data_IF_980230037522
#
_entry.id   IF_980230037522
#
_cell.length_a   1.000
_cell.length_b   1.000
_cell.length_c   1.000
_cell.angle_alpha   90.00
_cell.angle_beta   90.00
_cell.angle_gamma   90.00
#
_symmetry.space_group_name_H-M   'P 1'
#
loop_
_entity.id
_entity.type
_entity.pdbx_description
1 polymer ?
#
# COMPACT_ATOMS: atom_id res chain seq x y z
N UNK A 1 -21.82 -16.01 -4.70
CA UNK A 1 -20.94 -16.84 -4.07
C UNK A 1 -20.45 -16.65 -2.87
N UNK A 2 -20.39 -17.82 -2.01
CA UNK A 2 -20.44 -17.68 -0.39
C UNK A 2 -18.56 -17.50 -0.16
N UNK A 3 -17.80 -16.90 -0.62
CA UNK A 3 -16.39 -16.78 -0.66
C UNK A 3 -16.04 -15.46 -1.27
N UNK A 4 -15.10 -15.04 -0.47
CA UNK A 4 -14.55 -13.79 -0.89
C UNK A 4 -13.30 -13.71 -1.49
N UNK A 5 -13.24 -12.99 -2.75
CA UNK A 5 -11.71 -12.79 -3.43
C UNK A 5 -10.54 -12.12 -2.97
N UNK A 6 -9.53 -12.34 -3.32
CA UNK A 6 -8.24 -12.05 -2.43
C UNK A 6 -7.40 -11.86 -3.85
N UNK A 7 -6.84 -10.80 -4.14
CA UNK A 7 -5.80 -10.32 -5.63
C UNK A 7 -4.61 -10.17 -4.57
N UNK A 8 -3.59 -11.31 -5.13
CA UNK A 8 -2.47 -11.12 -4.87
C UNK A 8 -1.56 -10.24 -5.10
N UNK A 9 -0.66 -9.55 -4.31
CA UNK A 9 0.19 -8.38 -4.66
C UNK A 9 1.42 -9.37 -5.80
N UNK A 10 2.14 -9.12 -6.49
CA UNK A 10 2.64 -9.78 -8.12
C UNK A 10 3.52 -10.28 -7.45
N UNK A 11 4.07 -11.14 -7.49
CA UNK A 11 5.25 -12.13 -7.11
C UNK A 11 5.25 -12.59 -5.67
N UNK A 12 3.41 -12.97 -5.00
CA UNK A 12 3.40 -12.68 -3.76
C UNK A 12 1.90 -14.02 -3.46
N UNK A 13 1.86 -14.61 -4.05
CA UNK A 13 1.05 -15.80 -4.53
C UNK A 13 0.90 -16.79 -3.57
N UNK A 14 2.16 -17.08 -3.20
CA UNK A 14 2.32 -18.12 -2.44
C UNK A 14 2.26 -17.75 -0.96
N UNK A 15 2.71 -16.12 -0.47
CA UNK A 15 2.43 -15.67 0.48
C UNK A 15 0.82 -15.55 0.78
N UNK A 16 0.43 -14.57 0.00
CA UNK A 16 -1.10 -15.02 0.24
C UNK A 16 -2.54 -16.18 0.35
N UNK A 17 -1.69 -17.26 -0.47
CA UNK A 17 -1.82 -18.67 -0.41
C UNK A 17 -1.83 -19.35 1.06
N UNK A 18 -0.62 -19.10 1.36
CA UNK A 18 -0.07 -19.28 2.78
C UNK A 18 -1.03 -18.72 4.44
N UNK A 19 -1.19 -17.27 3.93
CA UNK A 19 -2.02 -16.69 4.66
C UNK A 19 -3.82 -17.05 4.77
N UNK A 20 -4.30 -17.16 3.49
CA UNK A 20 -5.78 -18.04 3.39
C UNK A 20 -5.43 -19.46 3.92
N UNK A 21 -4.73 -20.08 3.34
CA UNK A 21 -5.26 -21.90 3.93
C UNK A 21 -6.39 -22.29 2.56
N UNK A 22 -7.19 -22.27 3.24
CA UNK A 22 -8.24 -23.12 2.04
C UNK A 22 -8.57 -21.96 0.96
N UNK A 23 -7.92 -22.25 0.07
CA UNK A 23 -8.19 -21.36 -0.85
C UNK A 23 -9.22 -22.87 -2.14
N UNK A 24 -10.36 -22.37 -2.30
CA UNK A 24 -11.67 -22.98 -2.99
C UNK A 24 -11.45 -22.94 -4.78
N UNK A 25 -11.13 -21.57 -5.26
CA UNK A 25 -10.72 -21.29 -6.48
C UNK A 25 -9.84 -20.43 -6.71
N UNK A 26 -8.97 -20.51 -7.77
CA UNK A 26 -7.80 -19.76 -8.16
C UNK A 26 -8.12 -19.00 -9.66
N UNK A 27 -7.54 -18.13 -10.01
CA UNK A 27 -7.44 -17.45 -11.39
C UNK A 27 -6.18 -17.01 -11.47
N UNK A 28 -5.24 -17.41 -11.79
CA UNK A 28 -4.12 -16.56 -12.04
C UNK A 28 -3.26 -16.08 -9.93
N UNK A 29 -3.32 -14.76 -10.17
CA UNK A 29 -2.88 -13.84 -8.77
C UNK A 29 -4.26 -13.84 -7.61
N UNK A 30 -5.53 -13.79 -8.52
CA UNK A 30 -6.98 -13.75 -7.83
C UNK A 30 -7.45 -15.24 -7.32
N UNK A 31 -7.42 -15.61 -6.15
CA UNK A 31 -7.41 -16.29 -5.08
C UNK A 31 -9.24 -16.09 -4.69
N UNK A 32 -10.02 -17.36 -4.18
CA UNK A 32 -11.69 -17.03 -3.35
C UNK A 32 -11.06 -18.64 -2.17
N UNK A 33 -11.75 -17.95 -0.74
CA UNK A 33 -11.64 -18.16 0.03
C UNK A 33 -13.18 -18.19 0.72
N UNK A 34 -13.23 -19.33 1.44
CA UNK A 34 -14.96 -19.47 1.62
C UNK A 34 -15.55 -18.41 2.82
N UNK A 35 -16.54 -17.84 2.83
CA UNK A 35 -16.83 -16.89 3.95
C UNK A 35 -16.22 -15.87 3.35
N UNK A 36 -15.93 -14.34 4.88
CA UNK A 36 -16.05 -13.04 5.12
C UNK A 36 -14.70 -13.02 5.20
N UNK A 37 -14.47 -11.36 4.50
CA UNK A 37 -12.91 -11.06 4.56
C UNK A 37 -12.27 -11.73 5.48
N UNK A 38 -10.98 -11.60 5.86
CA UNK A 38 -10.13 -12.27 6.20
C UNK A 38 -8.48 -11.13 6.33
N UNK A 39 -8.34 -11.55 7.66
CA UNK A 39 -7.36 -10.13 7.67
C UNK A 39 -6.02 -11.08 6.83
N UNK A 40 -5.76 -10.37 5.92
CA UNK A 40 -4.44 -10.45 5.00
C UNK A 40 -3.41 -9.81 4.74
N UNK A 41 -1.91 -9.61 4.58
CA UNK A 41 -1.42 -8.71 4.22
C UNK A 41 -1.02 -9.18 2.75
N UNK A 42 -0.79 -10.07 2.33
CA UNK A 42 -0.54 -10.07 1.16
C UNK A 42 -1.00 -10.07 -0.14
N UNK A 43 -2.30 -9.31 0.01
CA UNK A 43 -3.17 -8.79 -1.20
C UNK A 43 -3.12 -7.56 -1.43
N UNK A 44 -3.20 -7.47 -2.93
CA UNK A 44 -3.34 -5.95 -3.46
C UNK A 44 -4.62 -5.32 -3.33
N UNK A 45 -6.00 -6.26 -3.90
CA UNK A 45 -7.08 -6.06 -3.49
C UNK A 45 -7.83 -6.97 -2.90
N UNK A 46 -8.96 -6.69 -2.40
CA UNK A 46 -9.93 -7.70 -1.98
C UNK A 46 -11.34 -7.19 -2.54
N UNK A 47 -11.73 -9.01 -3.09
CA UNK A 47 -13.35 -8.65 -3.59
C UNK A 47 -14.09 -8.92 -2.84
N UNK A 48 -15.20 -8.15 -2.44
CA UNK A 48 -16.43 -8.30 -1.42
C UNK A 48 -17.70 -9.16 -1.67
N UNK A 49 -18.07 -10.25 -1.45
CA UNK A 49 -19.03 -10.57 -1.64
C UNK A 49 -19.26 -10.71 -3.59
N UNK A 50 -18.36 -11.70 -4.03
CA UNK A 50 -18.42 -11.49 -5.42
C UNK A 50 -19.39 -12.68 -6.19
N UNK A 51 -19.98 -12.06 -7.22
CA UNK A 51 -20.73 -12.93 -7.70
C UNK A 51 -20.32 -13.41 -9.18
N UNK A 52 -20.91 -14.67 -9.40
CA UNK A 52 -20.55 -15.63 -10.48
C UNK A 52 -22.04 -15.11 -11.47
N UNK A 53 -21.93 -14.86 -12.75
CA UNK A 53 -22.77 -14.59 -13.70
C UNK A 53 -22.55 -14.70 -15.03
N UNK A 54 -23.35 -15.97 -15.48
CA UNK A 54 -23.49 -16.42 -16.98
C UNK A 54 -24.01 -15.39 -17.73
N UNK A 55 -23.14 -15.03 -19.02
CA UNK A 55 -23.46 -14.05 -19.94
C UNK A 55 -23.79 -14.63 -21.02
N UNK A 56 -24.57 -14.16 -21.73
CA UNK A 56 -25.56 -14.47 -23.32
C UNK A 56 -24.29 -14.33 -24.25
N UNK A 57 -24.08 -13.15 -24.31
CA UNK A 57 -22.78 -11.92 -25.33
C UNK A 57 -22.34 -11.10 -24.54
N UNK A 58 -21.46 -10.46 -25.59
CA UNK A 58 -20.18 -9.32 -25.42
C UNK A 58 -21.22 -8.23 -24.53
N UNK A 59 -22.40 -7.94 -25.25
CA UNK A 59 -23.68 -6.29 -25.35
C UNK A 59 -24.04 -7.20 -24.36
N UNK A 60 -24.41 -8.33 -23.88
CA UNK A 60 -25.54 -8.92 -22.81
C UNK A 60 -24.19 -8.98 -21.37
N UNK A 61 -23.29 -8.90 -21.22
CA UNK A 61 -22.26 -9.09 -20.42
C UNK A 61 -21.72 -7.13 -19.44
N UNK A 62 -21.87 -6.63 -20.43
CA UNK A 62 -21.83 -5.10 -20.64
C UNK A 62 -22.83 -4.46 -20.21
N UNK A 63 -24.18 -4.98 -20.39
CA UNK A 63 -25.39 -4.91 -19.95
C UNK A 63 -25.64 -4.87 -18.30
N UNK A 64 -25.30 -6.14 -17.59
CA UNK A 64 -25.14 -6.42 -16.54
C UNK A 64 -24.17 -6.00 -15.65
N UNK A 65 -22.84 -6.15 -16.18
CA UNK A 65 -22.42 -5.08 -15.45
C UNK A 65 -22.32 -3.45 -15.15
N UNK A 66 -22.97 -2.55 -15.79
CA UNK A 66 -23.57 -1.30 -16.10
C UNK A 66 -24.61 -1.50 -15.11
N UNK A 67 -25.41 -2.41 -15.01
CA UNK A 67 -26.44 -2.43 -14.46
C UNK A 67 -26.35 -2.45 -12.52
N UNK A 68 -25.02 -2.90 -12.06
CA UNK A 68 -24.77 -3.19 -11.15
C UNK A 68 -24.19 -2.50 -10.54
N UNK A 69 -23.34 -1.92 -11.38
CA UNK A 69 -22.02 -0.59 -10.78
C UNK A 69 -21.54 0.05 -12.24
N UNK A 70 -21.13 1.75 -11.66
CA UNK A 70 -21.06 2.33 -13.32
C UNK A 70 -19.17 2.23 -13.70
N UNK A 71 -18.46 2.14 -12.69
CA UNK A 71 -17.53 2.07 -12.78
C UNK A 71 -16.66 0.51 -12.58
N UNK A 72 -15.91 0.22 -13.36
CA UNK A 72 -15.64 -1.50 -13.42
C UNK A 72 -14.11 -1.95 -13.86
N UNK A 73 -13.13 -2.07 -12.74
CA UNK A 73 -11.62 -2.72 -13.06
C UNK A 73 -11.70 -4.50 -13.86
N UNK A 74 -11.09 -4.28 -14.89
CA UNK A 74 -11.27 -5.69 -15.36
C UNK A 74 -10.10 -6.18 -14.90
N UNK A 75 -9.67 -7.39 -13.83
CA UNK A 75 -8.55 -8.23 -13.89
C UNK A 75 -8.14 -8.99 -14.86
N UNK A 76 -7.19 -9.11 -15.58
CA UNK A 76 -6.74 -9.66 -16.58
C UNK A 76 -6.18 -11.37 -16.39
N UNK A 77 -7.08 -12.34 -16.61
CA UNK A 77 -6.77 -13.20 -16.41
C UNK A 77 -6.67 -14.95 -17.48
N UNK A 78 -7.43 -14.66 -17.90
CA UNK A 78 -7.78 -15.39 -19.50
C UNK A 78 -8.90 -14.74 -20.50
N UNK A 79 -9.10 -15.22 -21.74
CA UNK A 79 -9.70 -14.72 -22.32
C UNK A 79 -10.20 -13.67 -22.83
N UNK A 80 -8.69 -13.21 -23.06
CA UNK A 80 -8.64 -11.35 -22.80
C UNK A 80 -9.24 -10.77 -24.24
N UNK A 81 -9.14 -11.35 -25.73
CA UNK A 81 -9.65 -11.04 -26.68
C UNK A 81 -11.34 -10.79 -26.06
N UNK A 82 -12.11 -11.31 -25.74
CA UNK A 82 -14.00 -11.48 -25.16
C UNK A 82 -13.43 -10.08 -24.45
N UNK A 83 -12.99 -10.46 -22.92
CA UNK A 83 -13.14 -9.52 -22.07
C UNK A 83 -12.84 -8.56 -22.56
N UNK A 84 -11.76 -7.64 -23.69
CA UNK A 84 -11.30 -6.56 -23.95
C UNK A 84 -12.74 -6.02 -24.51
N UNK A 85 -13.43 -6.93 -25.70
CA UNK A 85 -14.55 -6.69 -26.04
C UNK A 85 -15.88 -6.00 -25.20
N UNK A 86 -15.75 -6.98 -24.02
CA UNK A 86 -16.99 -6.57 -23.27
C UNK A 86 -16.46 -5.20 -22.19
N UNK A 87 -15.05 -4.90 -21.89
CA UNK A 87 -14.60 -3.69 -21.47
C UNK A 87 -15.11 -2.42 -22.55
N UNK A 88 -14.78 -2.43 -23.49
CA UNK A 88 -14.94 -1.60 -24.80
C UNK A 88 -16.27 -1.45 -24.74
N UNK A 89 -17.50 -2.02 -23.92
CA UNK A 89 -19.07 -1.63 -24.03
C UNK A 89 -19.13 -1.25 -22.39
N UNK A 90 -18.08 -0.80 -21.76
CA UNK A 90 -18.16 -0.07 -20.30
C UNK A 90 -17.87 0.90 -20.38
N UNK A 91 -18.46 1.73 -19.27
CA UNK A 91 -17.97 2.99 -19.12
C UNK A 91 -16.38 3.39 -18.64
N UNK A 92 -16.08 4.23 -19.41
CA UNK A 92 -14.52 4.57 -19.53
C UNK A 92 -13.99 4.45 -17.74
N UNK A 93 -13.34 3.82 -17.39
CA UNK A 93 -12.23 4.24 -16.13
C UNK A 93 -11.14 4.69 -15.97
N UNK A 94 -10.59 6.04 -15.77
CA UNK A 94 -9.62 6.60 -16.57
C UNK A 94 -8.23 5.89 -15.63
N UNK A 95 -7.15 5.42 -16.13
CA UNK A 95 -5.86 5.20 -15.75
C UNK A 95 -4.97 5.94 -15.37
N UNK A 96 -5.56 7.50 -14.79
CA UNK A 96 -4.64 8.26 -15.39
C UNK A 96 -3.64 7.68 -13.86
N UNK A 97 -2.37 8.08 -13.94
CA UNK A 97 -1.04 8.22 -12.78
C UNK A 97 -1.67 8.79 -11.80
N UNK A 98 -1.66 8.69 -10.45
CA UNK A 98 -1.81 9.71 -9.45
C UNK A 98 -0.74 10.91 -9.56
N UNK A 99 -1.34 11.87 -9.09
CA UNK A 99 -0.32 12.74 -8.69
C UNK A 99 -0.07 13.09 -7.24
N UNK A 100 0.78 13.21 -6.81
CA UNK A 100 1.06 13.05 -5.32
C UNK A 100 0.58 14.39 -4.30
N UNK A 101 -0.29 14.16 -3.72
CA UNK A 101 -0.93 15.63 -3.16
C UNK A 101 -2.52 15.85 -3.06
N UNK A 102 -2.80 15.07 -4.45
CA UNK A 102 -3.97 15.11 -4.85
C UNK A 102 -4.65 13.70 -4.46
N UNK A 103 -6.52 13.73 -2.99
CA UNK A 103 -6.69 12.23 -3.13
C UNK A 103 -7.01 11.48 -3.65
N UNK A 104 -7.21 9.98 -2.75
CA UNK A 104 -7.28 8.85 -3.50
C UNK A 104 -8.82 9.07 -4.14
N UNK A 105 -8.79 8.18 -5.21
CA UNK A 105 -10.48 8.28 -6.05
C UNK A 105 -11.21 7.66 -5.03
N UNK A 106 -12.45 8.66 -4.93
CA UNK A 106 -13.61 7.86 -4.44
C UNK A 106 -14.74 7.72 -5.16
N UNK A 107 -14.43 7.38 -5.83
CA UNK A 107 -15.84 7.35 -6.52
C UNK A 107 -15.56 5.77 -6.62
N UNK A 108 -16.97 5.34 -6.44
CA UNK A 108 -16.99 3.49 -6.36
C UNK A 108 -16.37 3.00 -7.81
N UNK A 109 -15.50 1.45 -7.67
CA UNK A 109 -15.23 0.77 -8.44
C UNK A 109 -14.86 -0.96 -7.92
N UNK A 110 -15.83 -1.28 -9.12
CA UNK A 110 -15.58 -2.95 -8.77
C UNK A 110 -14.51 -3.26 -9.91
N UNK A 111 -14.53 -4.85 -9.19
CA UNK A 111 -13.56 -5.69 -10.12
C UNK A 111 -13.94 -6.88 -10.35
N UNK A 112 -13.72 -7.18 -11.60
CA UNK A 112 -14.33 -8.41 -12.27
C UNK A 112 -13.49 -9.03 -13.63
N UNK A 113 -13.84 -10.35 -13.69
CA UNK A 113 -12.73 -11.17 -14.65
C UNK A 113 -13.62 -12.51 -15.46
N UNK A 114 -13.23 -12.65 -16.47
CA UNK A 114 -13.86 -13.47 -17.58
C UNK A 114 -12.92 -14.78 -17.06
N UNK A 115 -13.49 -15.57 -16.49
CA UNK A 115 -13.43 -17.01 -15.97
C UNK A 115 -13.15 -18.22 -17.24
N UNK A 116 -14.64 -17.88 -18.00
CA UNK A 116 -15.07 -18.73 -19.14
C UNK A 116 -15.85 -17.69 -20.07
N UNK A 117 -15.88 -18.54 -21.36
CA UNK A 117 -16.13 -17.63 -22.45
C UNK A 117 -17.90 -17.12 -22.41
N UNK A 118 -18.47 -17.71 -20.91
CA UNK A 118 -20.02 -17.39 -20.46
C UNK A 118 -19.80 -17.34 -19.49
N UNK A 119 -19.35 -16.68 -18.69
CA UNK A 119 -19.28 -16.73 -17.18
C UNK A 119 -18.24 -15.56 -16.29
N UNK A 120 -18.74 -14.53 -15.90
CA UNK A 120 -17.94 -13.44 -15.36
C UNK A 120 -17.95 -13.87 -13.52
N UNK A 121 -16.63 -13.19 -13.15
CA UNK A 121 -16.93 -13.15 -11.65
C UNK A 121 -16.75 -11.70 -11.97
N UNK A 122 -17.70 -10.78 -10.78
CA UNK A 122 -17.55 -9.67 -10.37
C UNK A 122 -17.82 -9.08 -8.98
N UNK A 123 -17.05 -8.21 -8.26
CA UNK A 123 -17.32 -7.79 -7.09
C UNK A 123 -17.44 -6.48 -7.43
N UNK A 124 -18.67 -5.74 -6.51
CA UNK A 124 -19.40 -4.35 -7.04
C UNK A 124 -18.31 -3.14 -5.69
N UNK A 125 -18.49 -4.10 -4.90
CA UNK A 125 -17.51 -3.24 -3.27
C UNK A 125 -15.85 -3.97 -3.28
N UNK A 126 -14.95 -3.68 -3.69
CA UNK A 126 -13.18 -3.84 -3.54
C UNK A 126 -13.16 -2.83 -2.55
N UNK A 127 -11.59 -3.30 -1.91
CA UNK A 127 -11.23 -2.89 -1.15
C UNK A 127 -9.99 -1.81 -1.23
N UNK A 128 -9.69 -1.92 -2.63
CA UNK A 128 -9.10 -0.43 -3.75
C UNK A 128 -9.78 0.31 -4.39
N UNK A 129 -9.46 1.51 -3.86
CA UNK A 129 -9.93 2.19 -5.15
C UNK A 129 -9.17 2.27 -6.46
N UNK A 130 -7.96 1.72 -6.69
CA UNK A 130 -7.17 2.04 -7.18
C UNK A 130 -7.68 0.44 -8.61
N UNK A 131 -7.15 0.37 -9.87
CA UNK A 131 -7.79 -0.84 -10.42
C UNK A 131 -6.35 -2.11 -9.81
N UNK A 132 -7.48 -2.96 -9.60
CA UNK A 132 -6.67 -3.86 -9.45
C UNK A 132 -5.59 -3.75 -7.92
N UNK A 133 -5.79 -2.58 -7.24
CA UNK A 133 -5.07 -2.14 -5.92
C UNK A 133 -3.39 -1.32 -6.67
N UNK A 134 -3.54 -1.28 -8.02
CA UNK A 134 -2.49 -0.91 -8.31
C UNK A 134 -2.31 0.34 -8.26
N UNK A 135 -1.48 1.27 -7.64
CA UNK A 135 -1.58 2.64 -8.23
C UNK A 135 -0.14 3.80 -8.21
N UNK A 136 -0.15 3.67 -10.14
CA UNK A 136 0.90 4.50 -10.28
C UNK A 136 0.88 6.14 -10.18
N UNK A 137 1.92 6.32 -9.67
CA UNK A 137 2.44 7.65 -9.93
C UNK A 137 2.95 8.61 -11.00
N UNK A 138 2.69 9.93 -11.23
CA UNK A 138 3.20 10.64 -11.94
C UNK A 138 4.36 11.24 -11.11
N UNK A 139 5.95 10.27 -11.97
CA UNK A 139 6.75 10.61 -10.76
C UNK A 139 8.36 11.55 -11.30
N UNK A 140 8.72 11.93 -10.15
CA UNK A 140 9.75 13.07 -10.54
C UNK A 140 11.02 12.09 -10.59
N UNK A 141 11.54 11.95 -12.05
CA UNK A 141 12.38 11.49 -12.45
C UNK A 141 14.22 11.91 -12.36
N UNK A 142 13.90 13.12 -11.95
CA UNK A 142 15.55 13.91 -11.73
C UNK A 142 15.48 14.38 -10.33
N UNK A 143 14.68 14.70 -9.35
CA UNK A 143 14.96 15.37 -7.82
C UNK A 143 15.71 13.98 -7.21
N UNK A 144 14.33 13.21 -6.99
CA UNK A 144 14.57 11.94 -5.76
C UNK A 144 15.97 11.20 -6.50
N UNK A 145 17.11 10.79 -5.29
CA UNK A 145 17.99 9.93 -5.57
C UNK A 145 17.73 8.64 -5.98
N UNK A 146 16.41 7.93 -5.74
CA UNK A 146 16.33 6.60 -6.09
C UNK A 146 15.01 6.53 -6.06
N UNK A 147 14.30 5.38 -6.93
CA UNK A 147 12.53 5.14 -6.37
C UNK A 147 11.59 4.81 -5.14
N UNK A 148 12.22 5.08 -3.93
CA UNK A 148 11.87 4.46 -2.86
C UNK A 148 10.99 5.40 -2.33
N UNK A 149 11.15 6.31 -2.60
CA UNK A 149 9.84 7.57 -2.19
C UNK A 149 8.83 7.55 -2.93
N UNK A 150 8.18 6.79 -3.40
CA UNK A 150 6.97 5.99 -4.26
C UNK A 150 6.12 5.73 -3.01
N UNK A 151 6.59 4.85 -2.03
CA UNK A 151 6.19 4.15 -0.97
C UNK A 151 5.34 4.58 -0.10
N UNK A 152 6.15 6.18 0.25
CA UNK A 152 6.11 7.28 1.22
C UNK A 152 4.91 8.02 0.69
N UNK A 153 4.81 8.62 -0.76
CA UNK A 153 3.69 9.02 -1.56
C UNK A 153 2.79 8.06 -1.81
N UNK A 154 2.99 6.64 -1.72
CA UNK A 154 1.43 5.88 -1.48
C UNK A 154 1.17 5.52 -0.32
N UNK A 155 1.94 5.44 1.06
CA UNK A 155 1.23 5.40 1.95
C UNK A 155 0.79 6.60 2.47
N UNK A 156 0.92 7.98 2.46
CA UNK A 156 0.52 9.07 2.68
C UNK A 156 -1.32 9.27 1.91
N UNK A 157 -0.69 8.86 0.37
CA UNK A 157 -2.14 8.76 -0.52
C UNK A 157 -2.92 8.34 0.19
N UNK A 158 -2.65 6.72 0.44
CA UNK A 158 -3.79 6.08 1.12
C UNK A 158 -4.12 6.38 2.98
N UNK A 159 -3.27 7.09 3.08
CA UNK A 159 -3.89 7.33 4.39
C UNK A 159 -4.90 8.92 4.71
N UNK A 160 -4.65 9.67 3.37
CA UNK A 160 -5.23 10.95 3.13
C UNK A 160 -4.72 12.00 4.23
N UNK A 161 -3.61 11.57 4.54
CA UNK A 161 -3.11 12.81 5.81
C UNK A 161 -1.28 12.35 5.20
N UNK A 162 -0.65 13.49 5.29
CA UNK A 162 0.63 14.04 5.30
C UNK A 162 1.26 14.86 6.32
N UNK A 163 2.76 15.08 6.70
CA UNK A 163 2.87 15.91 7.53
C UNK A 163 2.59 17.59 7.14
N UNK A 164 2.45 18.37 7.75
CA UNK A 164 1.93 19.93 7.39
C UNK A 164 3.44 20.39 7.39
N UNK A 165 3.04 21.87 7.36
CA UNK A 165 4.26 23.32 7.44
C UNK A 165 4.15 23.12 8.68
N UNK A 166 5.88 23.34 9.24
CA UNK A 166 5.80 23.51 10.78
C UNK A 166 5.69 22.31 11.58
N UNK A 167 5.87 21.31 10.97
CA UNK A 167 5.59 19.89 11.72
C UNK A 167 7.28 19.17 11.68
N UNK A 168 7.41 18.40 12.78
CA UNK A 168 8.60 17.95 12.62
C UNK A 168 8.70 16.45 12.51
N UNK A 169 9.62 16.18 11.46
CA UNK A 169 9.21 14.29 10.59
C UNK A 169 10.88 13.92 10.78
N UNK A 170 10.86 12.72 11.07
CA UNK A 170 11.97 12.36 10.87
C UNK A 170 12.01 10.81 10.15
N UNK A 171 13.23 11.06 9.33
CA UNK A 171 13.64 10.19 8.30
C UNK A 171 14.57 9.34 9.22
N UNK A 172 14.56 7.78 9.54
CA UNK A 172 14.93 6.84 10.05
C UNK A 172 15.75 6.17 8.83
N UNK A 173 16.82 5.98 8.73
CA UNK A 173 17.32 5.32 7.44
C UNK A 173 17.55 6.42 5.82
N UNK A 174 17.83 7.51 6.40
CA UNK A 174 17.67 8.55 5.26
C UNK A 174 18.15 8.18 3.59
N UNK A 175 19.50 7.61 3.95
CA UNK A 175 20.26 7.91 2.77
C UNK A 175 19.79 6.55 1.69
N UNK A 176 19.78 7.42 0.24
CA UNK A 176 20.85 8.52 -0.19
C UNK A 176 19.50 9.93 -0.15
N UNK A 177 18.40 9.62 0.27
CA UNK A 177 17.42 10.93 0.28
C UNK A 177 15.77 10.73 -0.04
N UNK A 178 15.69 9.53 -0.38
CA UNK A 178 14.04 9.24 -1.02
C UNK A 178 13.14 10.05 -0.58
N UNK A 179 13.23 9.35 0.92
CA UNK A 179 11.90 9.81 1.80
C UNK A 179 11.92 10.90 2.41
N UNK A 180 13.47 10.97 3.07
CA UNK A 180 13.58 12.72 2.99
C UNK A 180 13.23 13.70 2.31
N UNK A 181 13.52 13.72 0.92
CA UNK A 181 12.45 14.45 0.22
C UNK A 181 11.36 14.49 0.00
N UNK A 182 10.87 13.57 -0.08
CA UNK A 182 9.31 13.49 0.05
C UNK A 182 8.77 14.09 1.40
N UNK A 183 9.29 14.39 2.57
CA UNK A 183 8.96 14.78 3.41
C UNK A 183 9.29 16.42 3.83
N UNK A 184 10.32 17.05 3.15
CA UNK A 184 10.16 17.90 2.70
C UNK A 184 9.70 18.86 1.61
N UNK A 185 9.41 17.90 0.96
CA UNK A 185 8.29 18.87 0.00
C UNK A 185 6.64 18.74 0.55
N UNK A 186 6.65 18.38 1.79
CA UNK A 186 5.36 18.63 2.69
C UNK A 186 5.77 19.88 3.41
N UNK A 187 6.44 20.94 3.40
CA UNK A 187 6.88 21.70 3.71
C UNK A 187 7.49 21.65 5.35
N UNK A 188 7.31 20.53 6.04
CA UNK A 188 7.99 20.29 7.28
C UNK A 188 9.34 20.19 7.46
N UNK A 189 10.03 20.00 8.53
CA UNK A 189 11.19 20.11 8.91
C UNK A 189 11.55 18.57 9.17
N UNK A 190 12.87 18.04 8.47
CA UNK A 190 13.15 16.57 8.55
C UNK A 190 14.64 16.61 9.36
N UNK A 191 14.28 15.79 10.33
CA UNK A 191 15.49 14.94 10.83
C UNK A 191 15.75 14.02 9.71
N UNK A 192 16.68 14.28 9.04
CA UNK A 192 17.33 12.85 8.76
C UNK A 192 18.75 11.90 9.24
N UNK A 193 18.21 10.70 9.48
CA UNK A 193 19.44 10.04 10.24
C UNK A 193 19.86 8.80 9.90
N UNK A 194 20.92 8.68 9.65
CA UNK A 194 21.90 7.62 8.56
C UNK A 194 23.41 7.66 9.37
N UNK A 195 23.71 6.59 8.74
CA UNK A 195 25.38 6.18 8.79
C UNK A 195 25.43 6.72 7.29
N UNK A 196 25.45 6.60 6.16
CA UNK A 196 25.80 6.99 5.22
C UNK A 196 24.91 8.31 4.84
N UNK A 197 26.01 9.04 3.98
CA UNK A 197 25.46 10.23 3.96
C UNK A 197 24.66 10.50 2.69
N UNK A 198 23.24 11.19 2.73
CA UNK A 198 22.71 11.54 1.83
C UNK A 198 23.12 12.16 0.72
N UNK A 199 22.22 12.15 -0.71
CA UNK A 199 22.96 12.39 -1.79
C UNK A 199 23.21 14.15 -1.73
N UNK A 200 23.85 14.84 -1.67
CA UNK A 200 24.58 16.60 -2.06
C UNK A 200 23.02 17.65 -2.10
N UNK A 201 22.46 17.09 -3.00
CA UNK A 201 21.22 18.12 -3.50
C UNK A 201 20.00 17.71 -2.48
N UNK A 202 19.83 16.76 -2.08
CA UNK A 202 18.99 16.77 -1.18
C UNK A 202 19.60 16.59 0.40
N UNK A 203 20.72 17.11 0.89
CA UNK A 203 21.61 17.43 2.16
C UNK A 203 21.27 18.57 2.64
N UNK A 204 21.42 19.46 1.17
CA UNK A 204 21.27 21.31 0.69
C UNK A 204 20.30 21.90 0.75
N UNK A 205 19.05 20.60 0.95
CA UNK A 205 17.90 21.31 1.23
C UNK A 205 17.43 22.08 2.41
N UNK A 206 16.94 23.35 2.04
CA UNK A 206 16.89 23.74 3.62
C UNK A 206 15.33 23.25 4.11
N UNK A 207 15.48 23.71 6.10
CA UNK A 207 14.79 22.34 6.61
C UNK A 207 15.23 21.05 7.14
N UNK A 208 16.14 20.97 6.43
CA UNK A 208 16.78 19.23 6.72
C UNK A 208 18.09 19.40 7.38
N UNK A 209 17.77 18.92 8.52
CA UNK A 209 19.26 18.52 9.44
C UNK A 209 19.16 16.66 9.36
N UNK A 210 20.85 17.06 8.95
CA UNK A 210 21.21 15.41 8.56
C UNK A 210 22.53 15.24 9.70
N UNK A 211 21.83 14.19 10.74
CA UNK A 211 22.37 13.29 11.62
C UNK A 211 23.42 12.22 11.13
N UNK A 212 24.32 12.06 11.10
CA UNK A 212 25.56 11.20 10.43
C UNK A 212 25.72 9.98 11.58
N UNK A 213 24.56 9.13 12.07
CA UNK A 213 24.60 8.47 13.51
C UNK A 213 23.58 7.43 12.82
N UNK A 214 23.51 6.68 13.66
CA UNK A 214 22.58 5.65 13.78
C UNK A 214 21.57 5.47 14.67
N UNK A 215 20.44 5.73 13.47
CA UNK A 215 18.92 5.44 13.94
C UNK A 215 18.42 4.39 14.87
N UNK A 216 19.08 3.42 15.24
CA UNK A 216 18.23 2.50 16.49
C UNK A 216 19.87 3.15 17.51
N UNK A 217 20.63 3.63 17.57
CA UNK A 217 21.09 4.21 18.45
C UNK A 217 20.62 5.84 18.89
N UNK A 218 19.55 5.98 18.83
CA UNK A 218 18.95 7.33 19.33
C UNK A 218 18.25 7.04 19.72
N UNK A 219 18.33 7.93 21.30
CA UNK A 219 17.62 8.24 22.63
C UNK A 219 16.21 8.90 22.56
N UNK A 220 14.55 8.56 22.28
CA UNK A 220 13.96 9.22 22.20
C UNK A 220 13.88 10.77 22.82
N UNK A 221 13.85 10.83 24.16
CA UNK A 221 13.72 11.97 25.09
C UNK A 221 15.01 13.05 24.85
N UNK A 222 16.38 12.24 24.48
CA UNK A 222 17.25 13.30 24.08
C UNK A 222 16.97 14.12 22.69
N UNK A 223 16.37 13.42 22.00
CA UNK A 223 15.94 13.73 20.89
C UNK A 223 15.03 14.86 20.72
N UNK A 224 14.27 14.63 21.35
CA UNK A 224 12.84 15.31 21.34
C UNK A 224 11.41 14.98 20.64
N UNK A 225 10.46 15.82 20.80
CA UNK A 225 9.09 15.14 20.41
C UNK A 225 9.12 15.60 18.36
N UNK A 226 8.42 14.61 17.95
CA UNK A 226 8.26 14.70 16.67
C UNK A 226 7.19 14.62 16.02
N UNK A 227 6.81 14.68 15.07
CA UNK A 227 5.23 14.85 14.62
C UNK A 227 4.93 12.95 13.82
N UNK A 228 6.27 13.08 13.12
CA UNK A 228 6.21 11.49 12.13
C UNK A 228 7.55 11.17 12.55
N UNK A 229 7.79 9.80 12.75
CA UNK A 229 8.56 8.68 12.62
C UNK A 229 8.19 8.10 11.28
N UNK A 230 9.16 8.40 10.37
CA UNK A 230 9.47 7.74 9.34
C UNK A 230 10.54 6.43 8.87
N UNK A 231 10.72 5.19 8.61
CA UNK A 231 11.76 4.47 7.98
C UNK A 231 11.49 3.88 7.18
N UNK A 232 12.62 3.35 5.92
CA UNK A 232 12.97 2.32 5.24
C UNK A 232 14.25 1.50 5.68
N UNK A 233 14.10 1.55 6.60
CA UNK A 233 15.78 0.67 7.14
C UNK A 233 15.65 -0.78 7.03
N UNK A 234 16.57 -1.23 6.22
CA UNK A 234 17.26 -2.85 6.16
C UNK A 234 16.94 -2.84 7.53
N UNK A 235 16.32 -4.10 8.02
CA UNK A 235 16.70 -4.43 9.17
C UNK A 235 15.89 -5.13 9.67
N UNK A 236 16.08 -6.65 10.79
CA UNK A 236 15.27 -7.26 11.33
C UNK A 236 14.02 -6.88 11.79
N UNK A 237 13.08 -7.58 11.47
CA UNK A 237 11.36 -7.10 12.01
C UNK A 237 11.54 -6.88 13.62
N UNK A 238 12.08 -7.77 14.38
CA UNK A 238 12.29 -7.09 15.52
C UNK A 238 13.05 -6.16 16.08
N UNK A 239 13.89 -5.67 15.70
CA UNK A 239 14.97 -4.65 15.68
C UNK A 239 13.65 -3.35 15.59
N UNK A 240 13.02 -3.43 14.59
CA UNK A 240 12.25 -2.10 14.26
C UNK A 240 11.17 -2.38 15.33
N UNK A 241 10.56 -3.42 15.07
CA UNK A 241 9.28 -3.49 16.46
C UNK A 241 10.08 -3.25 17.89
N UNK A 242 11.05 -3.09 18.73
CA UNK A 242 11.29 -2.30 19.61
C UNK A 242 11.48 -1.09 19.63
N UNK A 243 12.40 -0.37 18.26
CA UNK A 243 12.42 1.05 17.86
C UNK A 243 11.07 1.58 18.28
N UNK A 244 9.90 1.29 17.08
CA UNK A 244 8.96 1.89 17.32
C UNK A 244 8.27 1.87 18.78
N UNK A 245 8.49 1.10 19.18
CA UNK A 245 7.53 0.79 20.91
C UNK A 245 8.65 1.52 21.69
N UNK A 246 9.88 1.63 21.61
CA UNK A 246 10.41 2.79 22.44
C UNK A 246 10.42 4.59 21.97
N UNK A 247 9.52 4.64 21.06
CA UNK A 247 9.36 5.90 20.62
C UNK A 247 7.55 6.05 20.58
N UNK A 248 7.17 5.32 20.83
CA UNK A 248 5.36 5.01 21.31
C UNK A 248 5.47 5.08 23.20
N UNK A 249 6.04 4.42 23.28
CA UNK A 249 5.76 4.23 25.10
C UNK A 249 6.64 6.08 25.72
N UNK A 250 7.61 6.83 24.72
CA UNK A 250 8.32 7.81 25.32
C UNK A 250 7.11 8.74 25.04
N UNK A 251 5.90 8.19 24.34
CA UNK A 251 5.53 9.78 23.84
C UNK A 251 6.15 10.82 22.55
N UNK A 252 7.66 10.61 22.19
CA UNK A 252 7.96 11.11 21.45
C UNK A 252 8.20 11.52 19.90
N UNK A 253 7.06 10.66 19.92
CA UNK A 253 6.37 10.55 18.33
C UNK A 253 5.11 10.08 18.18
N UNK A 254 4.12 10.43 17.32
CA UNK A 254 2.75 10.42 17.25
C UNK A 254 2.59 9.78 16.22
N UNK A 255 2.81 10.24 14.72
CA UNK A 255 2.70 9.35 13.59
C UNK A 255 3.47 8.63 13.24
N UNK A 256 3.78 7.35 12.48
CA UNK A 256 4.50 6.65 12.02
C UNK A 256 3.89 5.76 11.05
N UNK A 257 5.39 5.85 9.97
CA UNK A 257 5.12 5.08 8.66
C UNK A 257 7.05 4.38 8.70
N UNK A 258 6.18 2.91 8.68
CA UNK A 258 7.61 1.94 8.53
C UNK A 258 7.34 0.91 7.86
N UNK A 259 8.63 0.54 7.41
CA UNK A 259 8.77 -0.66 6.10
C UNK A 259 9.54 -1.60 7.33
N UNK A 260 8.37 -2.87 7.43
CA UNK A 260 8.67 -4.53 7.62
C UNK A 260 9.39 -5.05 6.92
N UNK A 261 10.85 -5.20 6.65
CA UNK A 261 11.55 -5.78 5.75
C UNK A 261 11.36 -7.47 6.29
N UNK A 262 11.33 -8.51 4.83
CA UNK A 262 10.64 -9.24 4.98
C UNK A 262 12.54 -9.99 4.41
N UNK A 263 13.23 -10.66 5.65
CA UNK A 263 14.62 -11.10 5.52
C UNK A 263 14.52 -12.80 5.08
N UNK A 264 14.69 -13.33 4.30
CA UNK A 264 14.54 -15.00 3.67
C UNK A 264 12.91 -15.09 3.76
N UNK A 265 12.59 -16.32 4.86
CA UNK A 265 11.41 -16.30 4.76
C UNK A 265 10.12 -15.23 5.15
N UNK A 266 9.10 -15.47 4.80
CA UNK A 266 7.78 -14.36 5.52
C UNK A 266 7.97 -14.77 6.46
N UNK A 267 8.40 -13.99 7.74
CA UNK A 267 8.29 -14.05 9.07
C UNK A 267 6.79 -13.22 9.48
N UNK A 268 5.71 -14.48 9.66
CA UNK A 268 4.37 -14.10 9.69
C UNK A 268 4.21 -13.80 11.49
N UNK A 269 4.89 -14.23 12.42
CA UNK A 269 5.03 -13.95 13.65
C UNK A 269 4.86 -12.20 13.77
N UNK A 270 5.94 -11.76 13.20
CA UNK A 270 6.37 -10.77 13.11
C UNK A 270 5.57 -9.35 12.33
N UNK A 271 4.57 -10.17 11.58
CA UNK A 271 3.66 -9.16 10.89
C UNK A 271 2.90 -8.97 11.92
N UNK A 272 2.60 -10.18 12.16
CA UNK A 272 1.35 -10.01 13.31
C UNK A 272 1.66 -9.01 14.51
N UNK A 273 2.72 -9.25 14.92
CA UNK A 273 3.24 -7.82 16.32
C UNK A 273 3.23 -7.19 15.90
N UNK A 274 3.08 -6.77 14.34
CA UNK A 274 2.74 -5.12 14.13
C UNK A 274 1.59 -5.03 14.04
N UNK A 275 0.88 -5.91 13.17
CA UNK A 275 -0.28 -5.58 13.45
C UNK A 275 -1.24 -5.66 14.36
N UNK A 276 -0.86 -6.41 15.40
CA UNK A 276 -1.26 -6.06 16.71
C UNK A 276 -1.21 -4.83 17.34
N UNK A 277 -0.37 -4.24 17.23
CA UNK A 277 -0.61 -2.93 18.10
C UNK A 277 -2.00 -1.72 17.90
N UNK A 278 -2.63 -1.26 18.99
CA UNK A 278 -4.27 -0.78 18.38
C UNK A 278 -3.63 0.51 17.72
N UNK A 279 -4.59 0.53 16.45
CA UNK A 279 -4.99 1.57 15.97
C UNK A 279 -3.61 1.87 14.63
N UNK A 280 -3.31 0.61 14.40
CA UNK A 280 -2.44 0.10 13.36
C UNK A 280 -2.93 -0.21 12.42
N UNK A 281 -1.79 -0.17 10.88
CA UNK A 281 -2.36 -1.21 9.79
C UNK A 281 -1.00 -1.68 9.02
N UNK A 282 -1.09 -2.71 8.77
CA UNK A 282 0.08 -3.16 8.00
C UNK A 282 -0.85 -3.65 6.91
N UNK A 283 0.16 -2.85 5.64
CA UNK A 283 -0.65 -3.40 4.45
C UNK A 283 0.91 -3.64 3.27
N UNK A 284 0.58 -4.43 2.05
CA UNK A 284 1.76 -4.70 1.29
C UNK A 284 1.00 -3.45 0.06
N UNK A 285 2.16 -2.22 0.10
CA UNK A 285 2.53 -1.24 -1.08
C UNK A 285 2.31 -1.67 -2.53
N UNK A 286 1.78 -1.21 -3.68
CA UNK A 286 1.89 -1.66 -4.68
C UNK A 286 3.93 -1.07 -5.08
N UNK A 287 4.31 0.00 -4.19
CA UNK A 287 5.76 -0.11 -4.27
C UNK A 287 6.50 -0.53 -3.31
N UNK A 288 6.47 -1.88 -2.25
CA UNK A 288 6.51 -2.57 -2.04
C UNK A 288 7.18 -3.92 -2.71
N UNK A 289 8.71 -4.26 -2.12
CA UNK A 289 8.48 -5.77 -2.76
C UNK A 289 8.48 -6.56 -1.80
N UNK A 290 9.29 -7.51 -1.35
CA UNK A 290 9.83 -8.24 -0.16
C UNK A 290 9.41 -7.91 0.78
N UNK A 291 8.58 -7.01 1.31
CA UNK A 291 8.02 -6.30 2.58
C UNK A 291 6.51 -5.56 2.78
N UNK A 292 6.81 -5.46 4.15
CA UNK A 292 5.69 -4.40 4.26
C UNK A 292 5.51 -3.10 4.62
N UNK A 293 4.34 -2.20 4.60
CA UNK A 293 4.07 -1.02 5.50
C UNK A 293 3.52 -1.24 6.55
N UNK A 294 3.94 -0.76 7.57
CA UNK A 294 3.22 -0.57 9.06
C UNK A 294 3.13 0.62 8.86
N UNK A 295 1.69 1.28 9.58
CA UNK A 295 1.55 2.84 9.74
C UNK A 295 0.56 3.01 10.72
N UNK A 296 0.95 3.78 11.57
CA UNK A 296 -0.24 4.11 13.12
C UNK A 296 -0.13 5.67 12.99
N UNK A 297 -1.07 6.34 12.75
CA UNK A 297 -1.91 7.58 12.48
C UNK A 297 -3.18 7.56 13.46
N UNK A 298 -2.82 8.40 14.82
CA UNK A 298 -4.12 8.20 15.18
C UNK A 298 -5.24 8.73 14.94
N UNK A 299 -6.82 8.34 14.82
CA UNK A 299 -8.03 8.92 13.96
C UNK A 299 -7.61 8.55 12.93
N UNK A 300 -6.82 8.04 12.29
CA UNK A 300 -7.08 7.64 10.51
C UNK A 300 -6.71 6.16 10.38
N UNK A 301 -5.90 5.80 11.47
CA UNK A 301 -5.51 4.60 10.95
C UNK A 301 -6.51 3.31 12.24
N UNK A 302 -7.22 3.89 13.15
CA UNK A 302 -8.07 3.41 13.79
C UNK A 302 -9.12 2.50 13.21
N UNK A 303 -9.76 2.38 11.86
CA UNK A 303 -10.91 2.08 11.48
C UNK A 303 -10.60 1.11 10.40
#
# INVERSE_FOLDING_TARGET
MNATGYLAAVGFEDQLRAELGDVIETHDRLMFAPGPERRVFWAQNVWRNPVRIAIPSIKGAAKILRFNQRNWAMFKFDHFSRAKLIEANLPHVSAKRQIFGEPAPTAPLGSWTLIDPDTIIAAMDCSSPWKNGEVEFEEDKVTPPNRAYLKLWEAFTRLGVFPQEGEITMDMGGSPGGWTWVLHETGASVISVDKAKLDPKIAKLPRVDFRQESAFGLDPEKTGPIDWLCSDVICYPDRLYRLVNQWMETGMATNFICTIKMQGDTDHAAIAQFADIPGSKVVHLYNNKHELTWMKVPGVTDQ
#
